data_IF_289157781742
#
_entry.id   IF_289157781742
#
_cell.length_a   1.000
_cell.length_b   1.000
_cell.length_c   1.000
_cell.angle_alpha   90.00
_cell.angle_beta   90.00
_cell.angle_gamma   90.00
#
_symmetry.space_group_name_H-M   'P 1'
#
loop_
_entity.id
_entity.type
_entity.pdbx_description
1 polymer ?
#
# COMPACT_ATOMS: atom_id res chain seq x y z
N UNK A 1 -10.56 -17.79 8.50
CA UNK A 1 -9.40 -18.03 7.82
C UNK A 1 -10.29 -16.76 6.66
N UNK A 2 -10.09 -15.75 6.68
CA UNK A 2 -10.37 -14.97 6.13
C UNK A 2 -9.21 -14.09 5.46
N UNK A 3 -8.98 -14.86 4.12
CA UNK A 3 -7.45 -14.33 3.08
C UNK A 3 -8.22 -13.62 1.55
N UNK A 4 -9.31 -12.72 2.04
CA UNK A 4 -10.00 -11.67 1.21
C UNK A 4 -9.48 -10.53 1.33
N UNK A 5 -7.97 -10.10 1.53
CA UNK A 5 -7.04 -9.01 2.07
C UNK A 5 -7.20 -8.36 0.79
N UNK A 6 -7.81 -7.02 0.54
CA UNK A 6 -8.21 -5.89 -0.22
C UNK A 6 -7.01 -5.71 -0.98
N UNK A 7 -5.49 -5.20 -0.11
CA UNK A 7 -4.47 -5.50 -0.18
C UNK A 7 -3.14 -5.91 0.01
N UNK A 8 -2.46 -6.58 -1.02
CA UNK A 8 -1.02 -7.41 -0.74
C UNK A 8 -0.11 -6.37 -0.60
N UNK A 9 0.73 -6.56 0.26
CA UNK A 9 1.99 -6.33 0.02
C UNK A 9 2.89 -6.86 -0.28
N UNK A 10 4.17 -6.04 -1.28
CA UNK A 10 5.25 -7.12 -1.81
C UNK A 10 6.24 -6.40 -1.80
N UNK A 11 7.21 -8.05 -2.07
CA UNK A 11 8.58 -7.59 -2.03
C UNK A 11 8.93 -6.01 -2.99
N UNK A 12 10.03 -5.28 -2.95
CA UNK A 12 10.14 -4.34 -3.70
C UNK A 12 10.73 -4.08 -5.65
N UNK A 13 10.90 -5.29 -5.56
CA UNK A 13 11.43 -5.96 -6.79
C UNK A 13 10.32 -6.78 -7.50
N UNK A 14 9.02 -7.73 -6.69
CA UNK A 14 8.28 -7.90 -7.10
C UNK A 14 7.53 -8.01 -8.24
N UNK A 15 7.50 -8.74 -8.87
CA UNK A 15 7.15 -9.31 -10.93
C UNK A 15 5.22 -9.86 -10.24
N UNK A 16 4.23 -9.26 -10.66
CA UNK A 16 2.91 -9.96 -10.23
C UNK A 16 2.51 -9.63 -12.16
N UNK A 17 2.46 -10.84 -12.63
CA UNK A 17 1.60 -11.52 -13.70
C UNK A 17 0.65 -10.64 -13.76
N UNK A 18 -0.24 -10.90 -13.19
CA UNK A 18 -1.63 -10.22 -13.40
C UNK A 18 -1.77 -9.00 -13.12
N UNK A 19 -1.12 -7.61 -12.87
CA UNK A 19 -0.77 -6.74 -11.86
C UNK A 19 -0.70 -5.70 -12.88
N UNK A 20 -1.15 -4.33 -13.27
CA UNK A 20 -0.80 -3.21 -14.02
C UNK A 20 0.31 -2.62 -13.12
N UNK A 21 1.33 -2.73 -13.57
CA UNK A 21 2.56 -1.89 -12.78
C UNK A 21 2.68 -0.48 -13.06
N UNK A 22 1.92 0.54 -11.98
CA UNK A 22 1.79 2.18 -12.24
C UNK A 22 3.48 2.91 -12.07
N UNK A 23 4.26 1.84 -11.65
CA UNK A 23 5.62 2.61 -11.62
C UNK A 23 6.07 2.98 -10.15
N UNK A 24 7.03 3.82 -9.83
CA UNK A 24 7.61 4.75 -8.78
C UNK A 24 6.67 6.00 -8.45
N UNK A 25 6.29 5.98 -7.68
CA UNK A 25 5.33 7.35 -7.00
C UNK A 25 4.82 8.11 -8.20
N UNK A 26 3.72 7.44 -8.87
CA UNK A 26 3.18 7.61 -9.68
C UNK A 26 2.04 9.07 -9.23
N UNK A 27 1.64 10.33 -10.62
CA UNK A 27 0.69 11.12 -10.05
C UNK A 27 -0.37 10.04 -9.74
N UNK A 28 -1.31 10.71 -8.87
CA UNK A 28 -2.78 9.82 -7.59
C UNK A 28 -4.01 9.23 -9.75
N UNK A 29 -3.69 10.39 -10.28
CA UNK A 29 -4.87 10.28 -11.51
C UNK A 29 -4.36 9.14 -12.20
N UNK A 30 -2.89 8.80 -12.37
CA UNK A 30 -2.48 7.94 -13.15
C UNK A 30 -3.04 6.15 -12.63
N UNK A 31 -2.96 6.26 -10.86
CA UNK A 31 -3.29 5.39 -10.19
C UNK A 31 -4.67 5.00 -10.19
N UNK A 32 -5.59 5.97 -10.37
CA UNK A 32 -7.11 5.85 -10.76
C UNK A 32 -7.66 5.31 -12.36
N UNK A 33 -7.11 6.22 -13.03
CA UNK A 33 -7.47 5.60 -14.81
C UNK A 33 -6.71 4.47 -14.19
N UNK A 34 -5.64 3.86 -14.33
CA UNK A 34 -5.39 2.41 -14.43
C UNK A 34 -6.38 1.41 -13.36
N UNK A 35 -6.89 1.99 -12.12
CA UNK A 35 -7.39 1.32 -11.37
C UNK A 35 -8.94 0.71 -11.83
N UNK A 36 -9.50 1.68 -12.32
CA UNK A 36 -10.87 1.69 -13.45
C UNK A 36 -10.46 0.67 -14.95
N UNK A 37 -9.68 0.07 -15.02
CA UNK A 37 -9.13 -0.43 -15.76
C UNK A 37 -9.48 -2.29 -15.39
N UNK A 38 -9.71 -2.59 -14.25
CA UNK A 38 -10.40 -3.96 -13.37
C UNK A 38 -9.16 -4.86 -13.67
N UNK A 39 -8.22 -4.46 -13.57
CA UNK A 39 -6.83 -5.29 -13.17
C UNK A 39 -6.45 -4.67 -12.11
N UNK A 40 -5.92 -5.89 -11.20
CA UNK A 40 -4.96 -5.00 -9.65
C UNK A 40 -4.08 -4.11 -10.08
N UNK A 41 -3.82 -2.79 -9.77
CA UNK A 41 -2.31 -1.85 -9.64
C UNK A 41 -1.57 -2.28 -8.78
N UNK A 42 -0.32 -2.38 -8.97
CA UNK A 42 0.89 -2.56 -8.09
C UNK A 42 1.44 -1.04 -8.05
N UNK A 43 1.78 -0.04 -6.83
CA UNK A 43 2.36 0.78 -6.73
C UNK A 43 3.59 0.47 -6.18
N UNK A 44 4.61 1.26 -6.59
CA UNK A 44 6.78 0.94 -5.85
C UNK A 44 6.54 2.22 -4.96
N UNK A 45 6.10 2.16 -3.72
CA UNK A 45 6.08 2.93 -2.80
C UNK A 45 7.92 3.53 -2.39
N UNK A 46 8.61 2.87 -2.87
CA UNK A 46 10.16 2.38 -2.07
C UNK A 46 10.86 3.14 -3.66
N UNK A 47 12.32 3.39 -3.49
CA UNK A 47 13.12 3.85 -5.15
C UNK A 47 13.14 2.62 -4.92
N UNK A 48 13.49 2.64 -6.78
CA UNK A 48 13.84 1.77 -7.97
C UNK A 48 15.62 1.50 -7.01
N UNK A 49 15.92 0.53 -6.68
CA UNK A 49 17.71 0.19 -6.60
C UNK A 49 18.40 0.83 -7.57
N UNK A 50 19.01 1.90 -7.26
CA UNK A 50 20.46 2.77 -7.66
C UNK A 50 20.85 1.18 -7.51
N UNK A 51 21.32 0.81 -8.36
CA UNK A 51 22.44 -0.40 -8.95
C UNK A 51 23.04 -1.40 -7.63
N UNK A 52 21.81 -1.53 -6.51
CA UNK A 52 22.16 -2.92 -5.77
C UNK A 52 23.08 -2.01 -4.34
N UNK A 53 23.65 -0.96 -4.48
CA UNK A 53 24.13 -0.50 -3.12
C UNK A 53 23.17 0.86 -2.05
N UNK A 54 22.64 0.40 -1.08
CA UNK A 54 22.16 0.42 -0.21
C UNK A 54 22.96 1.92 0.33
N UNK A 55 22.51 3.04 1.11
CA UNK A 55 23.14 4.03 1.72
C UNK A 55 22.54 4.26 3.07
N UNK A 56 23.40 3.67 4.04
CA UNK A 56 23.48 3.97 5.52
C UNK A 56 22.71 4.71 6.04
N UNK A 57 22.54 4.48 7.73
CA UNK A 57 20.91 5.00 7.86
C UNK A 57 21.01 5.74 9.23
N UNK A 58 19.65 6.75 9.72
CA UNK A 58 19.28 7.47 10.99
C UNK A 58 18.13 7.97 11.06
N UNK A 59 18.22 9.12 10.54
CA UNK A 59 17.33 10.15 9.89
C UNK A 59 16.12 9.79 9.24
N UNK A 60 16.90 9.29 7.64
CA UNK A 60 16.74 8.75 6.46
C UNK A 60 15.06 7.86 6.76
N UNK A 61 15.87 6.87 7.58
CA UNK A 61 14.46 5.90 8.05
C UNK A 61 13.49 6.67 8.19
N UNK A 62 13.05 7.32 9.19
CA UNK A 62 11.85 7.68 9.67
C UNK A 62 11.17 8.52 8.54
N UNK A 63 11.83 9.27 8.26
CA UNK A 63 11.20 10.14 6.82
C UNK A 63 10.80 9.56 5.98
N UNK A 64 11.90 8.29 5.93
CA UNK A 64 11.05 7.11 4.51
C UNK A 64 9.67 6.66 5.07
N UNK A 65 9.69 6.26 6.53
CA UNK A 65 8.31 5.64 6.89
C UNK A 65 7.31 6.55 6.26
N UNK A 66 7.30 7.52 7.37
CA UNK A 66 5.99 8.62 6.82
C UNK A 66 5.62 8.65 5.75
N UNK A 67 7.16 8.88 4.79
CA UNK A 67 6.33 8.61 3.64
C UNK A 67 6.06 7.39 2.63
N UNK A 68 6.21 6.41 3.28
CA UNK A 68 6.19 4.87 2.64
C UNK A 68 3.85 5.11 3.36
N UNK A 69 4.19 5.32 4.04
CA UNK A 69 2.85 4.91 5.09
C UNK A 69 1.49 6.25 4.46
N UNK A 70 1.97 7.56 4.26
CA UNK A 70 1.56 8.31 3.36
C UNK A 70 1.61 7.90 1.96
N UNK A 71 2.10 7.50 0.91
CA UNK A 71 1.74 6.98 -0.05
C UNK A 71 1.37 5.45 -0.11
N UNK A 72 1.12 4.67 0.48
CA UNK A 72 0.42 2.85 0.82
C UNK A 72 -0.88 3.97 1.01
N UNK A 73 -1.36 4.46 2.07
CA UNK A 73 -2.46 4.92 2.23
C UNK A 73 -3.45 6.08 0.97
N UNK A 74 -2.39 6.53 0.65
CA UNK A 74 -2.96 7.51 -0.77
C UNK A 74 -3.53 6.89 -1.96
N UNK A 75 -2.73 5.73 -2.26
CA UNK A 75 -2.54 5.27 -3.23
C UNK A 75 -3.63 3.63 -3.27
N UNK A 76 -3.89 3.48 -1.94
CA UNK A 76 -4.86 2.71 -1.62
C UNK A 76 -6.20 3.47 -1.40
N UNK A 77 -6.50 4.53 -1.05
CA UNK A 77 -7.74 5.17 -1.43
C UNK A 77 -7.87 5.47 -3.40
N UNK A 78 -7.02 5.62 -3.42
CA UNK A 78 -6.75 5.75 -5.17
C UNK A 78 -7.30 4.32 -6.07
N UNK A 79 -7.73 3.56 -5.27
CA UNK A 79 -7.59 2.22 -6.16
C UNK A 79 -6.55 1.36 -6.02
N UNK A 80 -5.60 1.54 -6.01
CA UNK A 80 -3.82 0.53 -5.73
C UNK A 80 -4.98 -1.08 -4.99
N UNK A 81 -4.13 -1.96 -5.53
CA UNK A 81 -4.11 -2.82 -4.38
C UNK A 81 -2.85 -3.43 -3.89
N UNK A 82 -1.97 -3.61 -4.86
CA UNK A 82 -0.72 -4.16 -4.88
C UNK A 82 0.74 -2.83 -4.42
N UNK A 83 1.25 -3.49 -3.29
CA UNK A 83 1.99 -2.35 -3.00
C UNK A 83 3.32 -2.92 -2.27
N UNK A 84 4.38 -2.46 -3.49
CA UNK A 84 5.90 -2.35 -3.00
C UNK A 84 6.63 -1.85 -2.06
N UNK A 85 7.17 -2.19 -1.20
CA UNK A 85 7.92 -1.40 0.34
C UNK A 85 8.77 -2.15 0.95
N UNK A 86 9.65 -1.43 1.36
CA UNK A 86 10.49 -2.05 2.21
C UNK A 86 10.33 -1.95 3.98
N UNK A 87 8.57 -1.51 4.15
CA UNK A 87 8.24 -1.20 5.29
C UNK A 87 6.95 -2.28 5.35
N UNK A 88 7.06 -3.52 5.13
CA UNK A 88 6.09 -4.47 5.32
C UNK A 88 4.60 -4.59 6.00
N UNK A 89 4.96 -4.52 7.29
CA UNK A 89 4.26 -4.62 8.97
C UNK A 89 3.80 -3.25 8.87
N UNK A 90 4.30 -2.16 8.83
CA UNK A 90 3.90 -0.99 9.11
C UNK A 90 3.02 -0.49 7.51
N UNK A 91 3.08 -1.21 6.79
CA UNK A 91 2.20 -0.73 5.56
C UNK A 91 0.93 -1.63 5.60
N UNK A 92 1.18 -2.78 6.01
CA UNK A 92 -0.08 -3.66 6.36
C UNK A 92 -0.80 -3.44 7.61
N UNK A 93 -0.34 -2.71 8.71
CA UNK A 93 -1.40 -1.62 9.44
C UNK A 93 -1.77 -0.49 9.08
N UNK A 94 -0.94 0.32 8.24
CA UNK A 94 -1.73 1.56 7.60
C UNK A 94 -3.11 1.22 6.64
N UNK A 95 -3.06 0.05 5.33
CA UNK A 95 -3.87 -0.54 4.98
C UNK A 95 -4.71 -0.81 5.70
N UNK A 96 -4.93 -1.86 6.25
CA UNK A 96 -6.00 -1.95 7.94
C UNK A 96 -6.73 -0.97 8.08
N UNK A 97 -6.33 0.05 8.41
CA UNK A 97 -6.52 1.60 8.82
C UNK A 97 -7.56 2.15 7.91
N UNK A 98 -6.87 2.22 6.81
CA UNK A 98 -7.50 2.55 5.30
C UNK A 98 -8.84 1.67 5.34
N UNK A 99 -8.74 0.66 5.43
CA UNK A 99 -9.86 -0.08 5.63
C UNK A 99 -11.01 -0.07 6.31
N UNK A 100 -10.51 -0.08 7.50
CA UNK A 100 -11.83 0.84 8.89
C UNK A 100 -12.22 1.74 8.46
N UNK A 101 -10.89 3.04 7.88
CA UNK A 101 -12.14 4.81 7.92
C UNK A 101 -12.94 4.45 6.34
N UNK A 102 -12.61 3.41 5.20
CA UNK A 102 -13.35 3.29 4.11
C UNK A 102 -14.81 2.61 4.44
N UNK A 103 -14.70 1.88 6.27
CA UNK A 103 -15.68 1.16 6.23
C UNK A 103 -16.39 0.01 5.69
N UNK A 104 -14.94 -0.33 4.85
CA UNK A 104 -14.80 -1.67 3.94
C UNK A 104 -14.70 -3.04 5.20
N UNK A 105 -13.95 -2.57 6.45
CA UNK A 105 -13.58 -3.70 7.18
C UNK A 105 -14.91 -3.82 8.16
N UNK A 106 -15.12 -5.08 8.44
CA UNK A 106 -16.39 -5.00 10.04
C UNK A 106 -15.58 -4.87 10.75
N UNK A 107 -16.01 -4.55 11.99
CA UNK A 107 -15.96 -4.06 13.27
C UNK A 107 -15.65 -5.20 13.98
N UNK A 108 -14.20 -5.46 14.56
CA UNK A 108 -13.29 -6.83 15.49
C UNK A 108 -14.44 -7.41 16.20
N UNK A 109 -15.48 -6.47 16.68
CA UNK A 109 -16.84 -6.45 17.67
C UNK A 109 -17.50 -5.20 17.60
N UNK A 110 -18.76 -5.81 17.87
CA UNK A 110 -20.07 -5.22 17.56
C UNK A 110 -20.30 -4.67 18.77
N UNK A 111 -20.36 -4.15 19.84
CA UNK A 111 -21.18 -3.77 20.96
C UNK A 111 -22.20 -2.67 20.97
N UNK A 112 -23.55 -3.18 21.41
CA UNK A 112 -24.70 -2.22 21.37
C UNK A 112 -24.67 -1.45 22.69
N UNK A 113 -24.15 -0.24 22.61
CA UNK A 113 -24.66 0.46 24.26
C UNK A 113 -25.91 0.41 24.11
N UNK A 114 -26.38 -0.16 25.11
CA UNK A 114 -27.59 -0.68 26.02
C UNK A 114 -27.70 0.08 27.15
N UNK A 115 -28.03 1.24 27.61
CA UNK A 115 -28.06 2.31 28.22
C UNK A 115 -29.47 1.42 28.97
#
# INVERSE_FOLDING_TARGET
MHEDTQFRVVMPDAMIADAVDAGYRPPVPRVRALAAGGRPVLVRCVPPAPDGTGHGPGARRNEELAETLALVSVYAWAGARLFATSHPHAARQALDMVSSIRGTRPPAVARRGLA
#
